data_IF_153444459817
#
_entry.id   IF_153444459817
#
_cell.length_a   1.000
_cell.length_b   1.000
_cell.length_c   1.000
_cell.angle_alpha   90.00
_cell.angle_beta   90.00
_cell.angle_gamma   90.00
#
_symmetry.space_group_name_H-M   'P 1'
#
loop_
_entity.id
_entity.type
_entity.pdbx_description
1 polymer ?
#
# COMPACT_ATOMS: atom_id res chain seq x y z
N UNK A 1 -31.77 46.01 -14.55
CA UNK A 1 -30.20 46.51 -14.65
C UNK A 1 -29.36 46.11 -13.40
N UNK A 2 -28.63 45.32 -13.06
CA UNK A 2 -27.80 45.14 -11.95
C UNK A 2 -28.45 45.54 -10.18
N UNK A 3 -27.71 44.24 -9.92
CA UNK A 3 -27.92 44.78 -8.34
C UNK A 3 -26.02 44.17 -7.74
N UNK A 4 -25.61 45.56 -7.20
CA UNK A 4 -24.36 45.74 -6.39
C UNK A 4 -24.67 45.55 -4.73
N UNK A 5 -23.90 45.09 -3.94
CA UNK A 5 -22.31 44.59 -3.84
C UNK A 5 -22.72 43.52 -2.67
N UNK A 6 -21.94 43.12 -2.70
CA UNK A 6 -20.91 42.15 -1.49
C UNK A 6 -20.22 43.00 -0.94
N UNK A 7 -19.34 42.33 0.30
CA UNK A 7 -19.09 41.49 1.13
C UNK A 7 -18.57 41.19 2.51
N UNK A 8 -18.38 39.99 2.83
CA UNK A 8 -17.13 39.23 2.81
C UNK A 8 -17.21 37.49 2.71
N UNK A 9 -16.11 36.84 2.05
CA UNK A 9 -15.92 35.32 2.63
C UNK A 9 -15.64 35.52 3.83
N UNK A 10 -16.28 34.90 4.91
CA UNK A 10 -15.87 34.22 5.94
C UNK A 10 -14.86 32.71 6.14
N UNK A 11 -13.78 32.83 5.73
CA UNK A 11 -13.11 31.22 5.62
C UNK A 11 -13.73 30.36 6.55
N UNK A 12 -13.97 29.72 6.61
CA UNK A 12 -14.82 28.70 7.74
C UNK A 12 -13.47 27.64 8.44
N UNK A 13 -12.32 28.33 8.51
CA UNK A 13 -11.01 27.88 8.54
C UNK A 13 -11.18 26.37 9.56
N UNK A 14 -12.34 26.68 10.29
CA UNK A 14 -12.21 25.17 11.50
C UNK A 14 -13.13 24.46 11.59
N UNK A 15 -13.60 23.83 9.92
CA UNK A 15 -14.87 22.23 10.14
C UNK A 15 -14.42 22.14 9.06
N UNK A 16 -12.88 21.89 8.19
CA UNK A 16 -12.46 20.74 7.25
C UNK A 16 -11.21 19.72 8.21
N UNK A 17 -11.21 20.08 8.70
CA UNK A 17 -10.16 19.11 9.87
C UNK A 17 -10.90 18.32 10.54
N UNK A 18 -11.83 17.63 10.25
CA UNK A 18 -12.33 16.12 10.25
C UNK A 18 -11.87 15.55 9.71
N UNK A 19 -10.05 15.68 10.43
CA UNK A 19 -8.99 14.25 10.73
C UNK A 19 -10.14 12.87 10.19
N UNK A 20 -10.37 12.45 9.39
CA UNK A 20 -10.67 11.33 8.70
C UNK A 20 -9.77 10.56 8.69
N UNK A 21 -8.64 10.36 9.45
CA UNK A 21 -7.66 9.55 10.21
C UNK A 21 -8.69 8.33 10.01
N UNK A 22 -8.78 8.12 8.45
CA UNK A 22 -9.21 6.10 8.33
C UNK A 22 -7.83 5.61 8.64
N UNK A 23 -7.94 5.09 10.12
CA UNK A 23 -7.04 3.74 10.10
C UNK A 23 -7.70 2.91 8.55
N UNK A 24 -6.92 2.93 7.40
CA UNK A 24 -6.96 2.08 6.35
C UNK A 24 -6.14 0.92 7.05
N UNK A 25 -6.84 0.01 7.35
CA UNK A 25 -5.97 -1.14 8.31
C UNK A 25 -4.84 -1.31 7.18
N UNK A 26 -3.54 -1.16 7.53
CA UNK A 26 -2.39 -1.13 6.96
C UNK A 26 -2.34 -2.80 6.51
N UNK A 27 -3.06 -3.46 6.58
CA UNK A 27 -3.10 -5.04 6.70
C UNK A 27 -3.61 -5.67 5.42
N UNK A 28 -4.79 -4.86 4.66
CA UNK A 28 -5.56 -5.44 3.49
C UNK A 28 -3.87 -6.03 2.26
N UNK A 29 -4.17 -7.08 2.64
CA UNK A 29 -2.67 -7.81 1.55
C UNK A 29 -3.79 -8.34 0.58
N UNK A 30 -3.22 -7.81 -0.68
CA UNK A 30 -4.04 -7.85 -2.10
C UNK A 30 -3.97 -9.72 -2.19
N UNK A 31 -4.87 -10.48 -1.68
CA UNK A 31 -4.30 -12.09 -2.16
C UNK A 31 -4.40 -11.93 -3.25
N UNK A 32 -5.59 -11.60 -4.64
CA UNK A 32 -4.87 -12.14 -6.12
C UNK A 32 -3.48 -12.08 -6.50
N UNK A 33 -3.36 -10.50 -5.80
CA UNK A 33 -1.18 -9.89 -6.53
C UNK A 33 -0.20 -11.33 -5.38
N UNK A 34 -0.35 -11.68 -3.97
CA UNK A 34 -0.11 -12.57 -3.78
C UNK A 34 0.22 -13.91 -4.26
N UNK A 35 -0.74 -14.73 -5.04
CA UNK A 35 -1.08 -15.64 -5.85
C UNK A 35 -0.22 -15.89 -7.28
N UNK A 36 -0.55 -14.57 -7.41
CA UNK A 36 0.24 -14.33 -9.05
C UNK A 36 1.85 -14.23 -8.23
N UNK A 37 2.23 -13.66 -7.85
CA UNK A 37 3.72 -13.78 -6.94
C UNK A 37 3.82 -15.18 -6.28
N UNK A 38 3.63 -15.82 -5.93
CA UNK A 38 3.82 -16.72 -5.49
C UNK A 38 3.76 -17.88 -6.43
N UNK A 39 3.27 -17.85 -7.95
CA UNK A 39 2.83 -19.12 -8.41
C UNK A 39 4.14 -18.41 -9.61
N UNK A 40 4.40 -17.50 -9.98
CA UNK A 40 5.55 -17.28 -10.73
C UNK A 40 6.76 -17.61 -10.14
N UNK A 41 6.75 -17.42 -8.82
CA UNK A 41 8.10 -17.83 -8.10
C UNK A 41 8.68 -19.79 -8.24
N UNK A 42 7.12 -20.13 -8.02
CA UNK A 42 7.02 -21.70 -7.96
C UNK A 42 7.36 -22.22 -9.38
N UNK A 43 6.83 -21.42 -10.84
CA UNK A 43 7.31 -21.76 -12.04
C UNK A 43 8.47 -21.39 -12.61
N UNK A 44 9.03 -20.12 -12.39
CA UNK A 44 10.23 -19.72 -13.06
C UNK A 44 11.32 -19.53 -12.06
N UNK A 45 12.69 -20.43 -11.63
CA UNK A 45 13.38 -20.31 -11.19
C UNK A 45 14.48 -19.40 -11.68
N UNK A 46 14.93 -18.71 -12.99
CA UNK A 46 15.34 -17.54 -13.26
C UNK A 46 14.63 -16.12 -12.26
N UNK A 47 13.21 -16.30 -12.14
CA UNK A 47 13.18 -15.09 -11.63
C UNK A 47 12.84 -15.16 -9.79
N UNK A 48 13.29 -16.13 -9.63
CA UNK A 48 12.53 -16.53 -8.10
C UNK A 48 13.51 -15.26 -7.06
N UNK A 49 15.02 -14.83 -7.22
CA UNK A 49 15.84 -14.18 -6.88
C UNK A 49 15.47 -13.02 -6.60
N UNK A 50 14.19 -11.87 -7.88
CA UNK A 50 13.80 -11.25 -8.25
C UNK A 50 12.69 -10.86 -7.42
N UNK A 51 11.61 -12.14 -7.09
CA UNK A 51 10.37 -12.13 -6.33
C UNK A 51 11.16 -11.91 -4.50
N UNK A 52 11.88 -12.70 -4.01
CA UNK A 52 12.52 -12.78 -2.50
C UNK A 52 12.15 -11.36 -2.18
N UNK A 53 12.19 -10.28 -2.39
CA UNK A 53 12.30 -8.81 -2.16
C UNK A 53 10.50 -8.84 -1.95
N UNK A 54 9.51 -8.93 -2.88
CA UNK A 54 8.31 -8.61 -3.27
C UNK A 54 7.63 -9.06 -2.04
N UNK A 55 7.65 -10.94 -2.02
CA UNK A 55 7.53 -11.96 -1.17
C UNK A 55 8.09 -11.76 0.76
N UNK A 56 8.90 -10.96 0.95
CA UNK A 56 9.57 -10.25 1.75
C UNK A 56 8.90 -8.96 2.37
N UNK A 57 8.58 -8.47 1.50
CA UNK A 57 7.82 -7.29 1.75
C UNK A 57 6.26 -7.08 2.23
N UNK A 58 5.56 -8.30 1.14
CA UNK A 58 4.15 -8.71 1.21
C UNK A 58 3.92 -9.50 2.31
N UNK A 59 4.32 -10.25 3.09
CA UNK A 59 4.39 -11.00 4.26
C UNK A 59 5.22 -11.10 5.22
N UNK A 60 5.79 -9.65 5.25
CA UNK A 60 6.67 -8.89 6.45
C UNK A 60 7.38 -9.71 6.84
N UNK A 61 8.30 -10.65 6.00
CA UNK A 61 9.25 -11.36 6.88
C UNK A 61 10.07 -11.19 7.71
N UNK A 62 10.87 -11.59 8.96
CA UNK A 62 11.62 -11.01 9.24
C UNK A 62 13.17 -11.54 8.23
N UNK A 63 14.26 -10.80 8.78
CA UNK A 63 15.49 -10.74 7.69
C UNK A 63 15.80 -12.21 7.84
N UNK A 64 15.47 -13.22 8.90
CA UNK A 64 15.85 -14.98 8.97
C UNK A 64 15.10 -15.67 7.67
N UNK A 65 14.04 -15.37 7.88
CA UNK A 65 13.45 -15.91 7.22
C UNK A 65 13.13 -15.49 5.59
N UNK A 66 13.35 -14.80 5.31
CA UNK A 66 14.37 -13.90 3.90
C UNK A 66 15.36 -14.80 3.47
N UNK A 67 16.48 -15.22 4.52
CA UNK A 67 17.53 -15.74 4.26
C UNK A 67 17.34 -17.10 3.99
N UNK A 68 16.12 -17.46 4.57
CA UNK A 68 15.14 -18.93 3.98
C UNK A 68 14.86 -19.23 2.78
N UNK A 69 13.93 -18.20 2.40
CA UNK A 69 13.57 -17.82 0.91
C UNK A 69 14.30 -18.06 -0.05
N UNK A 70 15.57 -16.77 0.92
CA UNK A 70 16.66 -16.92 -0.45
C UNK A 70 17.20 -17.81 -0.73
N UNK A 71 17.91 -19.00 -0.26
CA UNK A 71 18.33 -20.20 0.08
C UNK A 71 17.70 -21.17 -0.47
N UNK A 72 16.84 -21.06 -0.80
CA UNK A 72 15.17 -21.66 -1.67
C UNK A 72 15.28 -21.27 -2.74
N UNK A 73 16.15 -19.86 -3.64
CA UNK A 73 15.38 -19.65 -4.44
C UNK A 73 16.21 -19.53 -6.00
#
# INVERSE_FOLDING_TARGET
MSPQSTPPSTPHFGRMLQHQQQDKPEDDINVEYLKNVLLRFMENKDRRQQLVPVISQMLRLTPDETKRLSRGA
#
